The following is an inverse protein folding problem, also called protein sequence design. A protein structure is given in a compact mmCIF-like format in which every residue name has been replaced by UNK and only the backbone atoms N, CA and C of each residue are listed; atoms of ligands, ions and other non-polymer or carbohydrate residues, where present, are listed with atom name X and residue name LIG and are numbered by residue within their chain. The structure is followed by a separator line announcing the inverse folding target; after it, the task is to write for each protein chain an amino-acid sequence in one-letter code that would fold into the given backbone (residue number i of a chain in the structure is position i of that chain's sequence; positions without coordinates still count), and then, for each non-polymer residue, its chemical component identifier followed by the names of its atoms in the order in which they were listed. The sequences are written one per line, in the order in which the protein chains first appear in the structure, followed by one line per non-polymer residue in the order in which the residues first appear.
data_IF_476266888624
#
_entry.id   IF_476266888624
#
_cell.length_a   1.000
_cell.length_b   1.000
_cell.length_c   1.000
_cell.angle_alpha   90.00
_cell.angle_beta   90.00
_cell.angle_gamma   90.00
#
_symmetry.space_group_name_H-M   'P 1'
#
loop_
_entity.id
_entity.type
_entity.pdbx_description
1 polymer ?
#
# COMPACT_ATOMS: atom_id res chain seq x y z
N UNK A 1 5.81 -15.20 8.91
CA UNK A 1 5.10 -13.96 8.64
C UNK A 1 3.89 -13.69 9.28
N UNK A 2 3.67 -12.31 9.61
CA UNK A 2 2.22 -12.00 10.18
C UNK A 2 1.41 -11.38 9.42
N UNK A 3 -0.03 -12.35 9.38
CA UNK A 3 -0.90 -12.13 8.15
C UNK A 3 -2.14 -11.38 8.49
N UNK A 4 -2.92 -10.78 8.47
CA UNK A 4 -3.92 -10.14 8.42
C UNK A 4 -5.17 -10.78 9.05
N UNK A 5 -4.81 -12.57 9.04
CA UNK A 5 -5.58 -13.57 9.27
C UNK A 5 -5.10 -13.86 10.94
N UNK A 6 -3.81 -13.57 11.11
CA UNK A 6 -3.67 -13.43 12.62
C UNK A 6 -3.84 -12.26 13.20
N UNK A 7 -4.30 -11.63 12.79
CA UNK A 7 -4.78 -9.83 13.58
C UNK A 7 -5.63 -10.30 14.15
N UNK A 8 -6.14 -10.87 13.05
CA UNK A 8 -8.47 -10.74 12.95
C UNK A 8 -8.18 -12.07 14.12
N UNK A 9 -7.65 -13.58 14.23
CA UNK A 9 -7.77 -14.09 15.46
C UNK A 9 -7.32 -13.56 16.94
N UNK A 10 -6.72 -12.42 16.59
CA UNK A 10 -5.89 -12.03 18.10
C UNK A 10 -6.87 -11.13 18.66
N UNK A 11 -7.81 -9.97 17.32
CA UNK A 11 -8.34 -9.13 17.84
C UNK A 11 -9.82 -9.85 18.23
N UNK A 12 -9.82 -11.10 17.73
CA UNK A 12 -11.40 -11.59 17.82
C UNK A 12 -12.68 -11.15 17.05
N UNK A 13 -12.27 -11.03 15.42
CA UNK A 13 -12.94 -10.67 14.39
C UNK A 13 -12.59 -10.80 13.30
N UNK A 14 -13.86 -10.70 12.28
CA UNK A 14 -13.31 -10.91 10.69
C UNK A 14 -11.78 -10.65 10.15
N UNK A 15 -11.36 -10.87 9.18
CA UNK A 15 -9.81 -9.97 8.56
C UNK A 15 -10.94 -8.93 7.69
N UNK A 16 -12.16 -9.37 7.05
CA UNK A 16 -12.63 -7.82 6.55
C UNK A 16 -12.68 -6.92 7.78
N UNK A 17 -12.87 -7.20 8.47
CA UNK A 17 -12.92 -6.09 9.94
C UNK A 17 -11.71 -5.62 9.83
N UNK A 18 -10.72 -6.21 9.99
CA UNK A 18 -9.19 -5.65 9.92
C UNK A 18 -8.91 -5.11 8.90
N UNK A 19 -8.97 -5.67 7.64
CA UNK A 19 -8.61 -4.89 6.25
C UNK A 19 -9.94 -3.33 6.06
N UNK A 20 -11.18 -3.57 6.72
CA UNK A 20 -11.80 -2.11 6.90
C UNK A 20 -10.93 -1.22 7.99
N UNK A 21 -10.51 -1.57 9.44
CA UNK A 21 -9.97 -1.13 10.18
C UNK A 21 -8.87 -0.31 9.63
N UNK A 22 -7.96 -0.74 9.26
CA UNK A 22 -6.32 -0.47 8.51
C UNK A 22 -6.81 0.45 7.40
N UNK A 23 -7.31 -0.05 6.73
CA UNK A 23 -8.12 1.16 6.05
C UNK A 23 -8.87 2.75 6.16
N UNK A 24 -8.58 2.77 7.45
CA UNK A 24 -9.23 3.70 8.30
C UNK A 24 -10.67 3.75 7.63
N UNK A 25 -12.00 2.80 7.85
CA UNK A 25 -13.53 2.85 6.94
C UNK A 25 -14.21 3.49 8.41
N UNK A 26 -14.79 3.88 7.92
CA UNK A 26 -15.84 4.83 8.82
C UNK A 26 -17.20 3.75 9.71
N UNK A 27 -16.91 2.78 8.76
CA UNK A 27 -17.76 1.54 9.16
C UNK A 27 -17.15 1.17 10.73
N UNK A 28 -16.38 1.11 11.34
CA UNK A 28 -15.48 0.22 12.29
C UNK A 28 -15.80 1.42 13.79
N UNK A 29 -15.76 0.84 14.72
CA UNK A 29 -16.25 1.50 16.07
C UNK A 29 -14.44 1.87 16.50
N UNK A 30 -14.39 3.07 16.93
CA UNK A 30 -12.90 3.70 17.25
C UNK A 30 -12.20 2.59 17.96
N UNK A 31 -12.81 1.89 19.41
CA UNK A 31 -12.38 1.25 19.93
C UNK A 31 -11.55 0.00 19.39
N UNK A 32 -12.40 -0.42 18.53
CA UNK A 32 -11.73 -1.53 17.26
C UNK A 32 -10.72 -1.45 16.74
N UNK A 33 -11.07 -0.73 15.96
CA UNK A 33 -9.94 0.07 15.39
C UNK A 33 -8.46 0.48 16.37
N UNK A 34 -8.42 0.65 17.00
CA UNK A 34 -7.52 1.16 17.72
C UNK A 34 -6.40 0.26 18.73
N UNK A 35 -7.58 -1.22 18.88
CA UNK A 35 -7.16 -2.63 18.97
C UNK A 35 -6.44 -2.65 17.89
N UNK A 36 -7.04 -3.09 17.32
CA UNK A 36 -6.41 -3.20 15.74
C UNK A 36 -5.38 -2.98 15.36
N UNK A 37 -5.21 -1.28 15.53
CA UNK A 37 -3.87 -0.73 15.19
C UNK A 37 -3.10 -1.34 15.87
N UNK A 38 -3.41 -1.44 17.07
CA UNK A 38 -2.26 -1.46 18.22
C UNK A 38 -1.38 -3.18 18.35
N UNK A 39 -2.74 -4.09 17.89
CA UNK A 39 -1.97 -5.61 17.45
C UNK A 39 -1.09 -5.62 16.17
N UNK A 40 -1.39 -4.84 15.26
CA UNK A 40 -0.67 -4.84 14.02
C UNK A 40 0.69 -4.11 14.46
N UNK A 41 0.63 -2.98 15.27
CA UNK A 41 2.09 -2.86 15.56
C UNK A 41 3.00 -3.31 16.24
N UNK A 42 2.34 -4.71 17.27
CA UNK A 42 3.15 -5.42 18.60
C UNK A 42 3.49 -6.23 17.27
N UNK A 43 2.82 -6.98 16.45
CA UNK A 43 3.06 -7.99 15.72
C UNK A 43 3.94 -7.42 14.78
N UNK A 44 4.27 -5.97 14.26
CA UNK A 44 5.16 -5.55 12.91
C UNK A 44 4.38 -6.38 11.71
N UNK A 45 3.20 -5.63 11.70
CA UNK A 45 2.26 -6.44 10.45
C UNK A 45 2.39 -5.11 9.62
N UNK A 46 3.02 -5.64 7.95
CA UNK A 46 3.14 -4.93 7.05
C UNK A 46 2.55 -5.39 5.93
N UNK A 47 1.27 -4.37 5.68
CA UNK A 47 0.65 -4.76 4.86
C UNK A 47 0.91 -5.55 3.48
N UNK A 48 1.14 -6.21 2.62
CA UNK A 48 1.69 -6.82 1.54
C UNK A 48 0.93 -6.03 0.20
N UNK A 49 0.98 -4.92 -0.24
CA UNK A 49 1.20 -3.95 -1.71
C UNK A 49 0.58 -4.63 -2.98
N UNK A 50 1.48 -5.81 -2.94
CA UNK A 50 0.95 -6.90 -4.52
C UNK A 50 -0.48 -7.07 -3.88
N UNK A 51 -0.57 -7.72 -3.01
CA UNK A 51 -1.78 -8.04 -2.42
C UNK A 51 -3.22 -7.16 -2.70
N UNK A 52 -2.77 -5.83 -2.13
CA UNK A 52 -3.71 -5.00 -1.97
C UNK A 52 -4.02 -4.23 -3.27
N UNK A 53 -2.94 -4.19 -4.15
CA UNK A 53 -2.87 -3.81 -5.52
C UNK A 53 -3.99 -4.65 -6.45
N UNK A 54 -3.78 -5.95 -5.93
CA UNK A 54 -4.23 -7.29 -6.91
C UNK A 54 -6.01 -6.92 -6.81
N UNK A 55 -6.11 -6.97 -5.12
CA UNK A 55 -7.44 -6.97 -4.58
C UNK A 55 -8.19 -5.73 -5.29
N UNK A 56 -7.27 -4.68 -4.97
CA UNK A 56 -8.12 -3.27 -5.30
C UNK A 56 -8.15 -2.85 -7.17
N UNK A 57 -7.80 -3.91 -7.74
CA UNK A 57 -7.47 -4.01 -9.10
C UNK A 57 -6.38 -2.32 -9.72
N UNK A 58 -5.84 -1.93 -8.89
CA UNK A 58 -5.47 -0.89 -8.93
C UNK A 58 -3.32 -0.98 -8.62
N UNK A 59 -2.84 -0.64 -9.25
CA UNK A 59 -1.31 -0.92 -8.77
C UNK A 59 -0.68 0.20 -8.16
N UNK A 60 -1.30 1.44 -8.48
CA UNK A 60 -0.57 2.68 -8.11
C UNK A 60 0.72 2.74 -9.03
N UNK A 61 1.09 2.27 -10.14
CA UNK A 61 2.71 2.11 -11.03
C UNK A 61 1.90 3.31 -11.92
N UNK A 62 3.19 4.15 -12.02
CA UNK A 62 3.24 4.83 -13.33
C UNK A 62 4.29 4.03 -14.18
N UNK A 63 4.05 3.31 -15.28
CA UNK A 63 4.87 2.74 -16.41
C UNK A 63 5.35 3.75 -17.31
N UNK A 64 6.63 4.27 -17.24
CA UNK A 64 7.35 4.78 -18.06
C UNK A 64 7.99 3.88 -19.19
N UNK A 65 7.95 4.93 -20.43
CA UNK A 65 8.65 4.02 -21.53
C UNK A 65 9.69 5.01 -22.73
N UNK A 66 10.93 4.19 -22.66
CA UNK A 66 11.69 5.19 -23.40
C UNK A 66 12.01 4.31 -25.00
N UNK A 67 12.34 4.96 -25.71
CA UNK A 67 13.08 4.14 -26.57
C UNK A 67 14.62 4.01 -26.99
N UNK A 68 15.55 4.75 -26.00
CA UNK A 68 16.74 4.85 -25.40
C UNK A 68 16.40 5.94 -24.22
N UNK A 69 17.58 5.26 -23.55
CA UNK A 69 18.34 5.95 -22.49
C UNK A 69 19.36 6.98 -22.51
N UNK A 70 20.00 6.53 -23.84
CA UNK A 70 21.42 7.47 -23.90
C UNK A 70 21.05 8.03 -24.66
N UNK A 71 19.98 7.90 -26.23
CA UNK A 71 19.91 8.69 -27.36
C UNK A 71 18.36 9.03 -26.97
N UNK A 72 18.24 10.41 -26.91
CA UNK A 72 17.07 11.10 -26.52
C UNK A 72 17.50 12.79 -27.31
N UNK A 73 16.29 13.52 -27.30
CA UNK A 73 16.31 14.74 -27.83
C UNK A 73 17.35 15.86 -27.02
N UNK A 74 17.93 15.85 -25.94
CA UNK A 74 19.24 16.12 -24.96
C UNK A 74 19.64 15.56 -23.64
N UNK A 75 20.64 15.68 -23.57
CA UNK A 75 21.06 14.87 -22.19
C UNK A 75 20.86 14.48 -21.29
N UNK A 76 19.72 15.71 -20.93
CA UNK A 76 19.45 15.83 -19.63
C UNK A 76 17.96 15.31 -19.63
N UNK A 77 17.45 14.83 -20.44
CA UNK A 77 15.81 14.50 -21.41
C UNK A 77 15.32 13.44 -20.34
N UNK A 78 16.30 12.26 -20.02
CA UNK A 78 15.77 11.11 -19.23
C UNK A 78 15.39 11.50 -17.59
N UNK A 79 16.44 12.14 -17.53
CA UNK A 79 16.74 12.92 -15.95
C UNK A 79 15.66 13.58 -15.79
N UNK A 80 15.76 14.76 -16.22
CA UNK A 80 14.68 15.66 -16.38
C UNK A 80 12.91 15.36 -16.24
N UNK A 81 12.49 13.97 -16.99
CA UNK A 81 11.56 13.61 -17.47
C UNK A 81 11.30 12.71 -15.66
N UNK A 82 12.35 11.89 -15.26
CA UNK A 82 11.81 11.25 -13.90
C UNK A 82 11.52 12.38 -12.76
N UNK A 83 12.65 12.91 -13.06
CA UNK A 83 12.78 14.37 -12.06
C UNK A 83 11.29 14.94 -11.59
N UNK A 84 10.40 15.20 -12.98
CA UNK A 84 9.31 15.47 -12.86
C UNK A 84 8.25 14.72 -12.77
N UNK A 85 8.13 13.86 -12.85
CA UNK A 85 7.36 12.40 -12.55
C UNK A 85 7.43 12.07 -11.15
N UNK A 86 8.23 12.30 -10.39
CA UNK A 86 8.27 11.91 -9.12
C UNK A 86 7.76 13.26 -8.41
N UNK A 87 7.54 14.61 -8.68
CA UNK A 87 7.43 15.20 -8.15
C UNK A 87 6.12 15.83 -8.37
N UNK A 88 5.13 14.61 -9.23
CA UNK A 88 3.76 15.14 -9.31
C UNK A 88 2.64 14.21 -8.67
#
# INVERSE_FOLDING_TARGET
MVTIKDIAKLANVSHTTVSRALNNSPYIKEHTKKKILELAEQLNYTPNVNAKSLAMQKSHTIGLFFTSITNGTSHSFFADTIKGVNQA
#
